data_IF_679787391041
#
_entry.id   IF_679787391041
#
_cell.length_a   1.000
_cell.length_b   1.000
_cell.length_c   1.000
_cell.angle_alpha   90.00
_cell.angle_beta   90.00
_cell.angle_gamma   90.00
#
_symmetry.space_group_name_H-M   'P 1'
#
loop_
_entity.id
_entity.type
_entity.pdbx_description
1 polymer ?
#
# COMPACT_ATOMS: atom_id res chain seq x y z
N UNK A 1 28.91 0.07 9.93
CA UNK A 1 27.80 -0.94 9.41
C UNK A 1 27.90 -0.68 8.20
N UNK A 2 28.74 -1.69 6.89
CA UNK A 2 28.14 -1.81 5.67
C UNK A 2 27.03 -2.69 5.62
N UNK A 3 26.28 -1.63 4.92
CA UNK A 3 25.14 -2.15 4.26
C UNK A 3 25.26 -2.22 2.70
N UNK A 4 25.32 -3.41 2.21
CA UNK A 4 25.64 -3.75 0.64
C UNK A 4 24.35 -2.95 0.05
N UNK A 5 24.39 -2.25 -0.98
CA UNK A 5 23.19 -1.91 -2.18
C UNK A 5 23.64 -2.43 -3.68
N UNK A 6 22.44 -2.93 -3.98
CA UNK A 6 22.61 -3.43 -5.69
C UNK A 6 21.78 -2.67 -6.32
N UNK A 7 21.92 -1.66 -7.70
CA UNK A 7 21.20 -1.39 -8.77
C UNK A 7 21.21 -2.49 -10.05
N UNK A 8 19.99 -2.60 -10.43
CA UNK A 8 19.51 -2.46 -11.75
C UNK A 8 20.45 -1.44 -12.81
N UNK A 9 20.54 -2.24 -14.18
CA UNK A 9 21.24 -1.33 -15.32
C UNK A 9 20.75 0.11 -15.36
N UNK A 10 19.26 0.30 -14.82
CA UNK A 10 18.86 2.22 -15.01
C UNK A 10 18.93 2.61 -14.13
N UNK A 11 19.78 2.09 -12.71
CA UNK A 11 20.05 2.55 -11.30
C UNK A 11 18.83 2.77 -10.24
N UNK A 12 18.12 1.94 -10.72
CA UNK A 12 17.10 1.35 -9.80
C UNK A 12 17.44 0.61 -8.61
N UNK A 13 17.24 0.67 -7.23
CA UNK A 13 17.91 -0.35 -6.27
C UNK A 13 16.42 -1.31 -6.19
N UNK A 14 17.56 -2.67 -6.04
CA UNK A 14 16.81 -3.40 -6.74
C UNK A 14 16.95 -4.74 -5.14
N UNK A 15 17.96 -4.51 -4.40
CA UNK A 15 18.29 -5.19 -3.23
C UNK A 15 18.94 -4.64 -2.23
N UNK A 16 18.57 -4.56 -1.05
CA UNK A 16 19.51 -4.17 0.38
C UNK A 16 20.02 -5.05 1.07
N UNK A 17 21.43 -5.51 1.69
CA UNK A 17 21.61 -7.00 2.24
C UNK A 17 21.86 -6.23 3.56
N UNK A 18 21.62 -6.19 4.78
CA UNK A 18 21.45 -5.97 5.80
C UNK A 18 22.34 -6.81 6.95
N UNK A 19 22.50 -6.44 8.35
CA UNK A 19 23.25 -7.70 9.13
C UNK A 19 22.25 -7.24 10.39
N UNK A 20 21.47 -7.86 10.97
CA UNK A 20 20.68 -7.75 12.08
C UNK A 20 22.09 -7.95 13.18
N UNK A 21 21.13 -7.39 14.35
CA UNK A 21 22.23 -7.27 15.50
C UNK A 21 21.12 -7.48 16.96
N UNK A 22 20.96 -8.35 17.48
CA UNK A 22 20.85 -8.06 18.83
C UNK A 22 20.60 -6.70 19.55
N UNK A 23 19.12 -6.41 19.88
CA UNK A 23 18.68 -4.86 20.49
C UNK A 23 19.21 -4.94 21.83
N UNK A 24 20.07 -4.11 22.38
CA UNK A 24 20.42 -3.56 23.61
C UNK A 24 20.10 -2.35 23.83
N UNK A 25 20.41 -1.75 25.12
CA UNK A 25 20.40 -0.68 25.66
C UNK A 25 21.42 0.72 24.69
N UNK A 26 22.11 0.34 24.38
CA UNK A 26 23.06 1.38 23.21
C UNK A 26 22.77 1.43 22.36
N UNK A 27 22.07 0.36 21.36
CA UNK A 27 21.84 0.46 19.69
C UNK A 27 20.43 0.70 19.76
N UNK A 28 19.84 0.99 20.51
CA UNK A 28 18.02 1.58 20.46
C UNK A 28 17.74 2.15 18.94
N UNK A 29 16.84 1.58 18.01
CA UNK A 29 16.58 2.39 16.90
C UNK A 29 15.71 3.86 17.46
N UNK A 30 16.00 4.60 16.15
CA UNK A 30 15.04 5.83 16.28
C UNK A 30 13.53 5.29 16.29
N UNK A 31 13.45 4.20 15.34
CA UNK A 31 11.84 4.28 15.11
C UNK A 31 12.31 2.27 14.26
N UNK A 32 10.87 1.83 14.33
CA UNK A 32 10.33 0.62 13.73
C UNK A 32 9.50 0.55 12.70
N UNK A 33 10.02 -0.21 11.82
CA UNK A 33 9.36 -0.38 10.20
C UNK A 33 8.52 -2.04 10.24
N UNK A 34 7.66 -1.82 9.40
CA UNK A 34 6.73 -2.81 8.99
C UNK A 34 7.75 -3.70 8.49
N UNK A 35 7.99 -4.74 8.01
CA UNK A 35 8.18 -5.84 7.38
C UNK A 35 7.91 -7.18 7.25
N UNK A 36 7.49 -8.22 5.60
CA UNK A 36 7.34 -9.19 5.11
C UNK A 36 8.30 -10.47 5.08
N UNK A 37 8.22 -11.16 5.91
CA UNK A 37 9.23 -12.43 5.66
C UNK A 37 8.32 -13.45 4.83
N UNK A 38 9.00 -14.50 3.57
CA UNK A 38 8.24 -15.03 2.71
C UNK A 38 6.86 -14.44 2.44
N UNK A 39 6.77 -13.27 1.76
CA UNK A 39 5.19 -12.62 1.25
C UNK A 39 4.41 -13.76 0.68
N UNK A 40 3.20 -13.40 0.40
CA UNK A 40 2.02 -13.42 -0.48
C UNK A 40 1.89 -12.18 -1.57
N UNK A 41 1.36 -12.90 -2.12
CA UNK A 41 1.19 -11.46 -3.37
C UNK A 41 -0.53 -11.28 -3.36
N UNK A 42 -0.71 -10.20 -3.43
CA UNK A 42 -1.90 -9.56 -4.08
C UNK A 42 -2.62 -8.35 -4.46
N UNK A 43 -3.74 -8.29 -5.24
CA UNK A 43 -3.61 -6.63 -5.32
C UNK A 43 -4.64 -5.47 -4.85
N UNK A 44 -4.06 -4.61 -4.34
CA UNK A 44 -4.58 -3.49 -3.59
C UNK A 44 -5.02 -2.36 -3.88
N UNK A 45 -6.11 -2.23 -3.74
CA UNK A 45 -7.77 -1.16 -4.56
C UNK A 45 -7.12 0.04 -3.33
N UNK A 46 -6.52 1.04 -3.60
CA UNK A 46 -6.11 2.26 -3.10
C UNK A 46 -7.27 3.54 -4.05
N UNK A 47 -8.23 3.87 -3.12
CA UNK A 47 -9.17 5.15 -3.27
C UNK A 47 -8.94 6.57 -2.75
N UNK A 48 -9.28 7.36 -3.55
CA UNK A 48 -9.22 8.58 -3.08
C UNK A 48 -10.89 9.03 -3.59
N UNK A 49 -10.87 10.20 -3.20
CA UNK A 49 -12.24 10.62 -3.32
C UNK A 49 -12.45 10.90 -5.18
N UNK A 50 -13.87 10.41 -5.93
CA UNK A 50 -14.42 10.18 -6.71
C UNK A 50 -14.26 11.84 -7.74
N UNK A 51 -14.53 12.99 -6.60
CA UNK A 51 -14.64 14.34 -7.17
C UNK A 51 -13.84 15.11 -6.46
N UNK A 52 -12.95 16.21 -7.13
CA UNK A 52 -12.22 16.77 -6.75
C UNK A 52 -12.86 17.85 -5.90
N UNK A 53 -14.32 18.16 -6.19
CA UNK A 53 -14.55 19.53 -5.16
C UNK A 53 -15.65 18.97 -4.16
N UNK A 54 -15.71 19.48 -2.86
CA UNK A 54 -17.41 19.21 -2.22
C UNK A 54 -18.44 18.96 -2.47
N UNK A 55 -18.65 19.54 -3.32
CA UNK A 55 -20.03 20.07 -4.05
C UNK A 55 -20.23 20.20 -5.59
N UNK A 56 -19.74 18.41 -6.46
CA UNK A 56 -19.71 18.27 -7.49
C UNK A 56 -20.50 18.91 -8.43
N UNK A 57 -21.69 18.47 -7.83
CA UNK A 57 -22.96 19.45 -8.72
C UNK A 57 -23.25 20.94 -8.76
N UNK A 58 -22.72 21.80 -7.90
CA UNK A 58 -22.71 23.52 -7.40
C UNK A 58 -22.29 24.22 -9.10
N UNK A 59 -23.03 24.39 -10.06
CA UNK A 59 -22.88 25.06 -11.19
C UNK A 59 -21.54 26.21 -10.89
N UNK A 60 -21.33 26.54 -9.37
CA UNK A 60 -21.03 27.50 -9.23
C UNK A 60 -19.49 27.27 -8.88
N UNK A 61 -19.50 25.99 -8.40
CA UNK A 61 -17.80 25.22 -7.76
C UNK A 61 -17.48 24.71 -9.05
N UNK A 62 -18.24 24.00 -10.14
CA UNK A 62 -17.78 23.29 -11.36
C UNK A 62 -18.73 23.75 -12.57
N UNK A 63 -18.37 24.97 -12.76
CA UNK A 63 -19.09 25.26 -14.30
C UNK A 63 -19.22 24.43 -15.46
N UNK A 64 -18.82 23.21 -15.40
CA UNK A 64 -18.35 22.34 -16.35
C UNK A 64 -19.20 21.27 -16.17
N UNK A 65 -20.10 21.51 -15.00
CA UNK A 65 -20.74 19.75 -14.70
C UNK A 65 -20.24 18.80 -13.95
N UNK A 66 -20.38 18.29 -13.04
CA UNK A 66 -20.60 17.15 -12.07
C UNK A 66 -18.99 15.86 -13.11
N UNK A 67 -19.42 15.65 -14.02
CA UNK A 67 -18.63 14.96 -14.92
C UNK A 67 -17.25 15.31 -15.47
N UNK A 68 -17.57 16.50 -15.10
CA UNK A 68 -15.78 17.74 -15.59
C UNK A 68 -15.20 17.34 -14.41
N UNK A 69 -15.81 16.88 -12.96
CA UNK A 69 -14.94 16.89 -11.81
C UNK A 69 -14.50 15.95 -11.28
N UNK A 70 -14.78 14.65 -12.22
CA UNK A 70 -14.52 13.15 -11.91
C UNK A 70 -12.92 12.83 -11.63
N UNK A 71 -12.53 12.71 -10.71
CA UNK A 71 -10.77 12.30 -10.72
C UNK A 71 -10.38 11.52 -11.49
N UNK A 72 -10.03 10.91 -12.27
CA UNK A 72 -8.92 9.99 -12.55
C UNK A 72 -8.33 9.43 -12.08
N UNK A 73 -7.70 9.90 -10.95
CA UNK A 73 -6.59 9.26 -9.94
C UNK A 73 -7.62 8.85 -8.65
N UNK A 74 -8.83 8.23 -8.71
CA UNK A 74 -9.59 8.44 -7.76
C UNK A 74 -9.72 6.76 -7.47
N UNK A 75 -8.88 6.06 -8.01
CA UNK A 75 -8.91 4.76 -8.22
C UNK A 75 -7.32 4.32 -8.80
N UNK A 76 -6.46 3.64 -7.54
CA UNK A 76 -4.98 2.89 -7.80
C UNK A 76 -4.83 2.13 -7.55
N UNK A 77 -4.84 0.68 -8.89
CA UNK A 77 -4.59 -0.50 -8.55
C UNK A 77 -3.30 -0.90 -8.14
N UNK A 78 -2.38 -1.33 -7.18
CA UNK A 78 -1.21 -2.06 -6.85
C UNK A 78 -1.16 -3.42 -7.20
N UNK A 79 -0.36 -3.90 -7.77
CA UNK A 79 -0.26 -5.54 -8.09
C UNK A 79 1.01 -5.61 -8.74
N UNK A 80 2.04 -6.69 -8.21
CA UNK A 80 1.92 -7.50 -6.72
C UNK A 80 2.43 -6.49 -5.48
N UNK A 81 1.53 -6.53 -4.90
CA UNK A 81 1.28 -6.17 -3.36
C UNK A 81 2.09 -7.33 -2.24
N UNK A 82 3.15 -7.46 -1.48
CA UNK A 82 3.72 -8.15 -1.03
C UNK A 82 3.26 -8.05 0.54
N UNK A 83 2.02 -9.12 1.25
CA UNK A 83 1.75 -9.24 2.22
C UNK A 83 2.08 -10.33 3.11
N UNK A 84 1.55 -10.41 4.58
CA UNK A 84 1.97 -11.35 5.76
C UNK A 84 1.16 -12.38 4.86
N UNK A 85 1.49 -13.95 5.32
CA UNK A 85 1.01 -15.12 4.71
C UNK A 85 -0.30 -15.08 5.62
N UNK A 86 -0.47 -14.14 7.02
CA UNK A 86 -1.31 -14.90 7.68
C UNK A 86 -2.84 -14.01 6.81
N UNK A 87 -3.19 -13.64 6.06
CA UNK A 87 -4.03 -13.21 5.54
C UNK A 87 -4.29 -14.27 4.38
N UNK A 88 -3.84 -15.13 4.32
CA UNK A 88 -3.90 -16.43 2.97
C UNK A 88 -5.24 -16.58 3.32
N UNK A 89 -6.16 -17.11 4.19
CA UNK A 89 -7.47 -17.53 4.98
C UNK A 89 -8.59 -16.55 5.11
N UNK A 90 -8.38 -15.56 5.25
CA UNK A 90 -9.07 -14.54 4.94
C UNK A 90 -10.29 -14.91 4.48
N UNK A 91 -11.76 -14.40 4.89
CA UNK A 91 -13.45 -14.54 4.02
C UNK A 91 -13.23 -13.00 3.46
N UNK A 92 -14.50 -12.82 2.60
CA UNK A 92 -14.59 -11.59 2.32
C UNK A 92 -15.22 -10.31 3.13
N UNK A 93 -14.78 -9.47 3.42
CA UNK A 93 -15.02 -7.99 4.45
C UNK A 93 -14.13 -8.77 5.61
N UNK A 94 -13.38 -9.22 6.12
CA UNK A 94 -12.50 -9.52 6.88
C UNK A 94 -11.61 -8.22 6.83
N UNK A 95 -11.33 -7.32 8.41
CA UNK A 95 -11.13 -5.99 7.72
C UNK A 95 -9.24 -6.13 8.80
N UNK A 96 -8.10 -5.65 8.20
CA UNK A 96 -7.24 -5.49 8.88
C UNK A 96 -6.51 -4.22 8.82
N UNK A 97 -5.79 -3.71 10.12
CA UNK A 97 -4.92 -2.63 9.67
C UNK A 97 -3.75 -3.15 9.15
N UNK A 98 -3.24 -2.53 8.05
CA UNK A 98 -1.48 -2.67 7.77
C UNK A 98 -0.30 -1.70 8.25
N UNK A 99 0.15 -2.41 9.17
CA UNK A 99 0.77 -1.33 9.96
C UNK A 99 1.45 -0.19 9.12
N UNK A 100 0.78 1.15 9.63
CA UNK A 100 1.76 2.47 8.85
C UNK A 100 1.13 2.46 7.77
N UNK A 101 0.42 2.11 7.39
CA UNK A 101 -0.17 2.18 6.15
C UNK A 101 -1.64 2.73 6.00
N UNK A 102 -2.62 2.01 6.42
CA UNK A 102 -3.96 2.11 6.68
C UNK A 102 -4.95 1.34 6.87
N UNK A 103 -6.31 1.31 6.68
CA UNK A 103 -7.15 0.22 7.34
C UNK A 103 -7.73 -0.69 5.87
N UNK A 104 -7.83 -1.74 5.71
CA UNK A 104 -8.00 -2.55 4.55
C UNK A 104 -9.23 -3.36 4.46
N UNK A 105 -9.36 -4.28 3.55
CA UNK A 105 -11.10 -5.16 3.81
C UNK A 105 -10.57 -5.83 2.70
N UNK A 106 -11.28 -7.08 2.65
CA UNK A 106 -10.88 -8.50 1.44
C UNK A 106 -12.52 -8.01 0.71
N UNK A 107 -11.63 -8.00 -0.68
CA UNK A 107 -12.75 -7.55 -1.39
C UNK A 107 -13.79 -8.67 -1.80
N UNK A 108 -14.71 -9.01 -2.17
CA UNK A 108 -16.11 -9.87 -2.60
C UNK A 108 -15.38 -10.52 -3.86
N UNK A 109 -13.99 -9.98 -4.96
CA UNK A 109 -13.88 -10.54 -6.09
C UNK A 109 -12.36 -10.83 -5.45
N UNK A 110 -11.96 -11.25 -4.59
CA UNK A 110 -11.11 -12.20 -3.60
C UNK A 110 -11.35 -13.34 -3.58
N UNK A 111 -10.10 -13.94 -3.64
CA UNK A 111 -10.47 -15.81 -4.72
C UNK A 111 -8.97 -16.55 -3.68
N UNK A 112 -8.73 -17.50 -3.71
CA UNK A 112 -8.01 -18.14 -3.14
C UNK A 112 -6.26 -18.09 -4.14
N UNK A 113 -6.35 -17.96 -5.34
CA UNK A 113 -5.67 -17.79 -6.05
C UNK A 113 -5.12 -15.93 -6.79
N UNK A 114 -6.34 -15.15 -5.78
CA UNK A 114 -6.22 -13.83 -6.42
C UNK A 114 -6.95 -13.07 -5.44
#
# INVERSE_FOLDING_TARGET
MSSDLFQNDNGEIIELTVKASKLTSENRPKTYLHWVANPAHCQVRLYERLFRHKNPEDLNEVPGGFLSDCNENSLRIVEPVYIDRSVSNSKVYDRYQFERIGFFSVDPDSTSEK
#
